data_IF_818460933722
#
_entry.id   IF_818460933722
#
_cell.length_a   1.000
_cell.length_b   1.000
_cell.length_c   1.000
_cell.angle_alpha   90.00
_cell.angle_beta   90.00
_cell.angle_gamma   90.00
#
_symmetry.space_group_name_H-M   'P 1'
#
loop_
_entity.id
_entity.type
_entity.pdbx_description
1 polymer ?
#
# COMPACT_ATOMS: atom_id res chain seq x y z
N UNK A 1 -18.28 0.78 32.44
CA UNK A 1 -18.32 2.46 31.93
C UNK A 1 -16.94 2.68 31.00
N UNK A 2 -15.80 2.62 31.60
CA UNK A 2 -14.41 2.72 30.33
C UNK A 2 -14.55 2.27 29.17
N UNK A 3 -14.81 0.65 29.43
CA UNK A 3 -14.24 0.13 27.77
C UNK A 3 -15.20 0.51 26.94
N UNK A 4 -16.30 1.37 27.27
CA UNK A 4 -17.56 1.37 26.14
C UNK A 4 -17.34 2.52 25.82
N UNK A 5 -16.79 3.54 26.50
CA UNK A 5 -16.22 4.99 26.07
C UNK A 5 -14.81 4.74 25.23
N UNK A 6 -14.29 3.61 25.55
CA UNK A 6 -12.79 3.54 24.31
C UNK A 6 -13.08 3.11 23.35
N UNK A 7 -14.51 1.89 23.21
CA UNK A 7 -14.68 1.72 21.97
C UNK A 7 -15.37 2.59 21.01
N UNK A 8 -16.08 3.69 22.05
CA UNK A 8 -16.83 4.51 20.94
C UNK A 8 -15.46 5.26 20.33
N UNK A 9 -14.27 5.65 21.46
CA UNK A 9 -13.67 6.64 20.93
C UNK A 9 -12.62 6.08 19.99
N UNK A 10 -12.27 4.84 19.90
CA UNK A 10 -11.42 3.71 18.69
C UNK A 10 -12.72 3.91 17.57
N UNK A 11 -13.89 4.21 17.76
CA UNK A 11 -14.93 4.48 16.42
C UNK A 11 -15.04 5.52 15.93
N UNK A 12 -15.13 6.58 16.86
CA UNK A 12 -14.46 8.16 16.27
C UNK A 12 -13.38 8.29 15.93
N UNK A 13 -12.59 7.57 16.54
CA UNK A 13 -10.65 8.39 15.69
C UNK A 13 -10.54 7.37 14.21
N UNK A 14 -11.21 5.72 13.93
CA UNK A 14 -11.35 5.75 13.27
C UNK A 14 -12.24 5.68 11.84
N UNK A 15 -13.15 6.37 11.85
CA UNK A 15 -14.08 7.86 11.41
C UNK A 15 -13.27 9.00 10.98
N UNK A 16 -12.57 9.48 11.59
CA UNK A 16 -11.93 10.54 11.48
C UNK A 16 -10.86 10.18 10.34
N UNK A 17 -9.91 9.30 10.93
CA UNK A 17 -9.12 8.43 9.86
C UNK A 17 -9.14 8.55 8.42
N UNK A 18 -10.28 8.47 8.48
CA UNK A 18 -11.00 7.89 7.13
C UNK A 18 -10.99 9.53 6.51
N UNK A 19 -11.43 10.32 6.90
CA UNK A 19 -12.08 11.69 6.63
C UNK A 19 -10.53 12.11 6.08
N UNK A 20 -9.53 12.02 7.19
CA UNK A 20 -7.97 13.06 6.88
C UNK A 20 -7.35 12.38 6.16
N UNK A 21 -7.15 11.15 5.33
CA UNK A 21 -6.35 10.35 4.72
C UNK A 21 -4.72 9.95 5.08
N UNK A 22 -4.53 11.05 6.58
CA UNK A 22 -3.75 10.28 7.23
C UNK A 22 -3.26 9.75 8.26
N UNK A 23 -2.90 8.28 8.19
CA UNK A 23 -3.26 7.34 9.33
C UNK A 23 -2.18 8.07 10.38
N UNK A 24 -1.36 9.13 10.05
CA UNK A 24 -0.12 9.97 11.17
C UNK A 24 -1.32 10.64 11.94
N UNK A 25 -2.29 11.60 11.12
CA UNK A 25 -2.76 12.55 12.18
C UNK A 25 -4.53 12.47 12.80
N UNK A 26 -4.71 11.10 12.70
CA UNK A 26 -5.50 10.21 13.38
C UNK A 26 -4.70 9.65 14.18
N UNK A 27 -4.06 8.66 14.35
CA UNK A 27 -2.55 8.08 15.35
C UNK A 27 -2.24 9.06 16.36
N UNK A 28 -2.06 10.34 15.98
CA UNK A 28 -1.79 11.53 17.05
C UNK A 28 -3.23 12.30 17.66
N UNK A 29 -4.01 12.30 17.41
CA UNK A 29 -5.17 12.33 17.76
C UNK A 29 -5.76 11.57 18.82
N UNK A 30 -5.67 9.95 18.56
CA UNK A 30 -5.84 9.14 19.44
C UNK A 30 -5.02 8.77 20.56
N UNK A 31 -3.43 9.09 20.54
CA UNK A 31 -2.77 9.59 21.23
C UNK A 31 -2.92 10.61 21.93
N UNK A 32 -2.46 11.81 21.72
CA UNK A 32 -3.19 12.99 22.44
C UNK A 32 -4.51 12.53 23.64
N UNK A 33 -5.61 11.96 22.78
CA UNK A 33 -6.99 11.69 23.67
C UNK A 33 -6.62 10.32 24.49
N UNK A 34 -5.69 9.55 23.93
CA UNK A 34 -5.33 8.18 25.35
C UNK A 34 -4.48 9.12 26.63
N UNK A 35 -3.74 10.22 26.24
CA UNK A 35 -2.87 11.22 27.45
C UNK A 35 -3.79 12.11 27.92
N UNK A 36 -4.84 12.68 27.32
CA UNK A 36 -5.88 13.30 28.08
C UNK A 36 -6.77 12.21 28.94
N UNK A 37 -6.87 11.44 28.64
CA UNK A 37 -7.71 10.33 29.73
C UNK A 37 -6.85 9.39 30.66
N UNK A 38 -5.72 9.53 29.97
CA UNK A 38 -4.80 8.73 31.28
C UNK A 38 -3.94 9.21 31.95
N UNK A 39 -3.15 10.53 31.83
CA UNK A 39 -2.40 10.95 32.87
C UNK A 39 -3.31 11.69 34.11
N UNK A 40 -3.01 11.45 35.03
CA UNK A 40 -2.89 12.67 36.34
C UNK A 40 -2.88 13.54 35.93
N UNK A 41 -3.00 14.93 36.89
CA UNK A 41 -3.62 15.69 36.34
C UNK A 41 -2.19 16.85 36.60
N UNK A 42 -1.11 16.40 37.10
CA UNK A 42 0.00 16.70 37.13
C UNK A 42 0.65 16.91 35.48
N UNK A 43 0.49 16.07 34.35
CA UNK A 43 0.70 15.95 33.25
C UNK A 43 0.22 16.45 32.55
N UNK A 44 -0.94 17.14 32.17
CA UNK A 44 -1.76 18.46 31.58
C UNK A 44 -1.27 19.18 30.55
N UNK A 45 0.13 19.43 31.35
CA UNK A 45 0.89 20.44 30.76
C UNK A 45 1.75 19.73 29.03
N UNK A 46 1.89 18.60 29.62
CA UNK A 46 2.31 17.89 27.89
C UNK A 46 1.44 17.79 26.81
N UNK A 47 0.14 17.46 27.28
CA UNK A 47 -1.04 18.17 26.09
C UNK A 47 -0.90 19.88 25.46
N UNK A 48 -0.94 20.48 26.16
CA UNK A 48 -0.80 21.85 26.19
C UNK A 48 0.33 22.24 25.34
N UNK A 49 1.64 21.83 25.91
CA UNK A 49 3.13 22.06 25.20
C UNK A 49 2.49 21.41 23.81
N UNK A 50 2.16 20.08 23.66
CA UNK A 50 1.75 19.20 22.33
C UNK A 50 1.07 19.61 21.46
N UNK A 51 0.02 20.27 22.07
CA UNK A 51 -1.16 21.20 21.68
C UNK A 51 -0.87 22.69 20.73
N UNK A 52 -0.07 23.11 21.57
CA UNK A 52 0.58 24.54 21.24
C UNK A 52 0.95 24.84 19.72
N UNK A 53 2.45 23.61 20.44
CA UNK A 53 2.89 23.09 18.87
C UNK A 53 2.41 22.90 17.48
N UNK A 54 1.62 21.77 18.29
CA UNK A 54 0.88 21.53 17.31
C UNK A 54 -0.12 22.61 16.31
N UNK A 55 -0.72 23.43 16.91
CA UNK A 55 -1.16 24.87 16.61
C UNK A 55 -0.14 25.90 16.12
N UNK A 56 0.89 25.96 16.46
CA UNK A 56 2.21 26.89 16.11
C UNK A 56 2.84 26.21 14.37
N UNK A 57 2.29 25.16 14.30
CA UNK A 57 3.33 24.34 13.13
C UNK A 57 1.69 24.50 12.21
N UNK A 58 0.43 24.14 12.61
CA UNK A 58 -0.58 24.11 11.45
C UNK A 58 -1.17 25.99 11.22
N UNK A 59 -0.99 26.60 12.10
CA UNK A 59 -1.25 27.89 11.94
C UNK A 59 -0.82 28.54 10.65
N UNK A 60 0.48 28.94 10.66
CA UNK A 60 1.35 29.28 9.44
C UNK A 60 0.72 28.80 7.90
N UNK A 61 0.91 27.59 8.13
CA UNK A 61 0.66 26.64 6.86
C UNK A 61 -0.74 26.92 6.54
N UNK A 62 -1.33 26.87 7.47
CA UNK A 62 -3.09 26.93 6.97
C UNK A 62 -3.46 28.52 6.67
N UNK A 63 -3.04 29.36 7.28
CA UNK A 63 -2.77 30.65 6.97
C UNK A 63 -1.93 31.25 5.38
N UNK A 64 -1.31 30.23 5.35
CA UNK A 64 -0.76 30.43 3.84
C UNK A 64 -1.18 29.56 2.98
N UNK A 65 -1.93 28.81 2.98
CA UNK A 65 -2.76 28.05 2.02
C UNK A 65 -4.48 28.94 1.51
N UNK A 66 -4.56 29.77 3.27
CA UNK A 66 -5.85 30.22 3.16
C UNK A 66 -5.36 31.78 1.95
N UNK A 67 -4.83 32.20 1.96
CA UNK A 67 -4.07 33.27 1.53
C UNK A 67 -3.55 32.89 -0.22
N UNK A 68 -3.53 32.01 -0.53
CA UNK A 68 -3.49 31.36 -2.07
C UNK A 68 -4.95 30.89 -2.82
N UNK A 69 -6.02 31.03 -1.81
CA UNK A 69 -7.39 30.66 -2.55
C UNK A 69 -7.70 28.83 -2.31
N UNK A 70 -6.15 28.23 -1.34
CA UNK A 70 -6.56 27.25 -0.95
C UNK A 70 -7.54 27.06 0.11
N UNK A 71 -7.95 25.78 0.79
CA UNK A 71 -8.70 25.68 2.34
C UNK A 71 -7.53 25.06 3.19
N UNK A 72 -8.11 25.26 4.40
CA UNK A 72 -7.48 25.27 5.81
C UNK A 72 -6.88 24.02 5.79
N UNK A 73 -7.92 23.14 5.12
CA UNK A 73 -7.44 21.43 5.80
C UNK A 73 -7.60 20.37 4.46
N UNK A 74 -8.41 21.07 3.13
CA UNK A 74 -8.82 20.30 2.09
C UNK A 74 -8.64 20.78 0.84
N UNK A 75 -7.97 19.84 0.03
CA UNK A 75 -8.19 20.06 -1.35
C UNK A 75 -9.58 20.00 -1.76
N UNK A 76 -9.83 20.20 -2.75
CA UNK A 76 -11.29 20.06 -3.51
C UNK A 76 -11.38 18.26 -3.98
N UNK A 77 -9.98 17.97 -4.37
CA UNK A 77 -9.70 16.46 -4.77
C UNK A 77 -10.61 15.61 -3.13
N UNK A 78 -9.76 16.64 -2.31
CA UNK A 78 -9.96 15.72 -0.63
C UNK A 78 -11.69 16.46 -0.37
N UNK A 79 -12.32 17.44 -0.69
CA UNK A 79 -13.73 17.36 -0.49
C UNK A 79 -14.21 16.70 -1.11
N UNK A 80 -14.17 15.92 -2.47
CA UNK A 80 -14.97 14.90 -3.36
C UNK A 80 -14.58 13.14 -2.07
N UNK A 81 -13.62 13.35 -2.12
CA UNK A 81 -13.29 12.27 -0.93
C UNK A 81 -14.12 12.08 0.21
N UNK A 82 -14.57 13.33 1.02
CA UNK A 82 -15.22 13.41 1.90
C UNK A 82 -16.48 12.97 1.88
N UNK A 83 -16.89 13.68 0.46
CA UNK A 83 -18.33 13.13 0.23
C UNK A 83 -18.27 11.81 -0.14
N UNK A 84 -17.52 11.15 -1.06
CA UNK A 84 -17.89 9.99 -1.27
C UNK A 84 -17.52 9.02 -0.59
N UNK A 85 -16.65 9.08 0.90
CA UNK A 85 -16.50 8.41 1.85
C UNK A 85 -17.97 8.39 2.67
N UNK A 86 -19.03 10.05 3.10
CA UNK A 86 -20.22 9.67 3.39
C UNK A 86 -20.89 9.25 2.89
N UNK A 87 -21.51 9.38 1.65
CA UNK A 87 -22.00 8.53 0.64
C UNK A 87 -21.84 7.10 0.84
N UNK A 88 -20.74 6.84 1.16
CA UNK A 88 -20.31 5.04 0.78
C UNK A 88 -20.48 4.21 2.22
N UNK A 89 -20.57 5.09 3.74
CA UNK A 89 -20.96 4.44 4.62
C UNK A 89 -21.32 3.20 4.63
N UNK A 90 -22.21 2.59 4.09
CA UNK A 90 -22.89 1.34 4.13
C UNK A 90 -21.68 0.33 3.77
N UNK A 91 -20.94 1.01 2.50
CA UNK A 91 -19.99 -0.18 2.27
C UNK A 91 -19.00 -0.65 3.21
N UNK A 92 -19.22 0.57 4.46
CA UNK A 92 -18.09 0.18 5.03
C UNK A 92 -18.20 -0.76 6.38
N UNK A 93 -19.62 -0.85 6.48
CA UNK A 93 -20.22 -2.15 7.59
C UNK A 93 -20.33 -3.17 6.87
N UNK A 94 -20.43 -3.60 5.47
CA UNK A 94 -20.49 -5.01 4.94
C UNK A 94 -18.91 -5.24 5.15
N UNK A 95 -18.48 -5.67 5.94
CA UNK A 95 -16.68 -6.04 6.43
C UNK A 95 -16.84 -7.74 6.06
N UNK A 96 -17.81 -8.18 6.36
CA UNK A 96 -17.19 -10.09 5.34
C UNK A 96 -17.33 -9.71 3.86
N UNK A 97 -17.94 -9.09 3.09
CA UNK A 97 -17.81 -9.02 1.64
C UNK A 97 -16.28 -8.00 1.20
N UNK A 98 -15.80 -7.49 1.96
CA UNK A 98 -14.43 -7.04 1.48
C UNK A 98 -13.25 -8.28 2.41
N UNK A 99 -13.81 -8.53 3.26
CA UNK A 99 -12.56 -9.34 4.03
C UNK A 99 -11.59 -10.06 2.93
N UNK A 100 -12.20 -10.94 1.97
CA UNK A 100 -11.62 -11.45 0.85
C UNK A 100 -10.68 -10.74 0.47
N UNK A 101 -10.74 -9.45 -0.05
CA UNK A 101 -10.04 -8.52 -0.75
C UNK A 101 -8.43 -8.41 -0.50
N UNK A 102 -8.36 -9.03 1.16
CA UNK A 102 -6.95 -8.50 1.79
C UNK A 102 -6.38 -9.69 2.03
N UNK A 103 -5.87 -10.11 0.81
CA UNK A 103 -4.70 -10.97 0.57
C UNK A 103 -3.69 -11.45 2.10
N UNK A 104 -4.07 -12.75 2.79
CA UNK A 104 -3.42 -13.08 4.04
C UNK A 104 -1.84 -13.49 3.62
N UNK A 105 -1.70 -13.93 2.46
CA UNK A 105 -0.06 -13.80 1.90
C UNK A 105 0.74 -12.47 1.93
N UNK A 106 -0.12 -11.86 1.57
CA UNK A 106 0.26 -9.88 1.15
C UNK A 106 0.77 -9.51 2.49
N UNK A 107 0.08 -9.70 3.70
CA UNK A 107 -0.14 -9.58 5.36
C UNK A 107 1.43 -10.81 5.86
N UNK A 108 0.84 -11.70 5.75
CA UNK A 108 2.31 -12.77 5.90
C UNK A 108 3.89 -12.43 5.35
N UNK A 109 3.63 -12.00 4.04
CA UNK A 109 4.80 -11.52 3.63
C UNK A 109 5.57 -10.31 3.92
N UNK A 110 4.61 -9.25 4.21
CA UNK A 110 4.94 -7.80 4.94
C UNK A 110 5.70 -8.34 6.31
N UNK A 111 5.69 -9.08 6.96
CA UNK A 111 5.98 -9.55 8.28
C UNK A 111 7.51 -10.48 8.64
N UNK A 112 7.51 -11.77 7.41
CA UNK A 112 8.29 -12.54 7.14
C UNK A 112 7.89 -12.60 5.80
N UNK A 113 9.19 -11.77 4.86
CA UNK A 113 9.36 -11.55 4.08
C UNK A 113 10.23 -12.66 3.03
N UNK A 114 9.84 -13.84 3.02
CA UNK A 114 10.16 -15.07 2.18
C UNK A 114 8.95 -15.02 1.18
N UNK A 115 7.79 -14.91 1.43
CA UNK A 115 6.56 -15.57 0.43
C UNK A 115 6.70 -14.43 -0.71
N UNK A 116 7.36 -14.78 -1.56
CA UNK A 116 7.10 -14.23 -3.12
C UNK A 116 8.38 -13.91 -3.72
N UNK A 117 9.50 -14.65 -3.05
CA UNK A 117 10.90 -15.03 -3.43
C UNK A 117 10.94 -15.88 -4.57
N UNK A 118 10.63 -15.63 -6.14
CA UNK A 118 10.95 -16.29 -7.49
C UNK A 118 11.70 -17.76 -7.07
N UNK A 119 12.55 -17.55 -6.31
CA UNK A 119 13.15 -18.99 -6.15
C UNK A 119 13.10 -19.95 -4.67
N UNK A 120 12.14 -19.40 -3.70
CA UNK A 120 11.05 -19.95 -3.27
C UNK A 120 9.98 -20.53 -3.97
N UNK A 121 9.13 -20.10 -4.74
CA UNK A 121 7.81 -20.08 -5.39
C UNK A 121 8.28 -21.31 -6.44
N UNK A 122 9.51 -21.23 -6.88
CA UNK A 122 9.90 -22.43 -7.62
C UNK A 122 10.10 -23.27 -7.23
N UNK A 123 10.62 -24.05 -5.70
CA UNK A 123 11.07 -24.76 -5.03
C UNK A 123 9.62 -25.22 -4.09
N UNK A 124 9.05 -24.20 -3.51
CA UNK A 124 7.40 -25.08 -2.65
C UNK A 124 6.63 -24.38 -3.89
N UNK A 125 5.63 -25.26 -3.59
CA UNK A 125 4.04 -25.57 -4.22
C UNK A 125 3.62 -24.24 -3.72
N UNK A 126 2.65 -23.64 -4.52
CA UNK A 126 1.43 -22.58 -4.00
C UNK A 126 1.12 -22.76 -2.88
N UNK A 127 0.35 -24.61 -2.81
CA UNK A 127 -0.64 -24.59 -1.82
C UNK A 127 0.82 -24.63 -0.42
N UNK A 128 1.95 -24.90 -0.80
CA UNK A 128 2.75 -24.63 0.91
C UNK A 128 2.73 -23.41 1.28
N UNK A 129 2.97 -22.56 -0.32
CA UNK A 129 3.33 -21.18 0.32
C UNK A 129 2.16 -20.63 1.42
N UNK A 130 0.94 -20.97 0.72
CA UNK A 130 0.05 -20.58 1.27
C UNK A 130 -0.77 -21.14 2.77
N UNK A 131 -0.06 -22.53 3.38
CA UNK A 131 -0.45 -23.09 4.20
C UNK A 131 0.92 -22.55 5.19
N UNK A 132 2.29 -21.92 4.57
CA UNK A 132 3.20 -21.01 5.81
C UNK A 132 2.48 -19.94 5.67
N UNK A 133 1.63 -18.65 5.32
CA UNK A 133 1.44 -18.01 5.20
C UNK A 133 0.22 -17.79 6.19
N UNK A 134 -0.14 -18.96 6.23
CA UNK A 134 -1.68 -19.47 7.07
C UNK A 134 -0.98 -19.16 8.98
N UNK A 135 0.11 -20.51 8.40
CA UNK A 135 0.86 -20.69 9.75
C UNK A 135 1.59 -19.29 10.49
N UNK A 136 2.26 -18.93 9.41
CA UNK A 136 2.96 -17.27 10.74
C UNK A 136 1.88 -16.49 10.70
N UNK A 137 0.20 -16.23 10.37
CA UNK A 137 -0.70 -15.29 10.73
C UNK A 137 -1.11 -16.28 12.21
N UNK A 138 -0.75 -16.96 12.09
CA UNK A 138 -1.84 -17.97 13.28
C UNK A 138 -1.00 -17.94 14.50
N UNK A 139 0.39 -17.88 14.03
CA UNK A 139 1.42 -17.63 15.40
C UNK A 139 1.60 -15.93 15.90
N UNK A 140 1.25 -14.95 14.93
CA UNK A 140 1.28 -13.47 15.23
C UNK A 140 -0.24 -13.68 16.06
N UNK A 141 -0.97 -14.21 15.70
CA UNK A 141 -2.69 -14.01 16.33
C UNK A 141 -2.07 -14.91 17.88
N UNK A 142 -2.32 -15.62 17.82
CA UNK A 142 -1.43 -16.55 19.16
C UNK A 142 -0.52 -15.81 20.00
N UNK A 143 0.14 -14.96 19.44
CA UNK A 143 0.94 -13.94 20.30
C UNK A 143 0.31 -12.68 20.65
N UNK A 144 -0.24 -12.41 19.59
CA UNK A 144 -1.75 -11.30 20.34
C UNK A 144 -2.24 -11.73 21.37
N UNK A 145 -3.49 -12.48 21.39
CA UNK A 145 -4.15 -13.07 22.04
C UNK A 145 -3.04 -13.56 23.91
N UNK A 146 -2.60 -13.93 23.40
CA UNK A 146 -1.61 -14.19 24.90
C UNK A 146 -1.11 -12.73 25.15
N UNK A 147 -0.93 -11.39 24.77
CA UNK A 147 -0.54 -10.10 25.06
C UNK A 147 -1.73 -9.97 25.43
N UNK A 148 -3.71 -10.30 25.15
CA UNK A 148 -4.38 -9.41 26.05
C UNK A 148 -4.45 -9.23 26.70
N UNK A 149 -4.09 -10.89 27.82
CA UNK A 149 -4.52 -11.22 29.01
C UNK A 149 -3.83 -10.02 29.90
N UNK A 150 -3.00 -8.77 29.50
CA UNK A 150 -2.39 -7.91 30.06
C UNK A 150 -3.16 -6.52 29.83
N UNK A 151 -3.65 -6.11 28.42
CA UNK A 151 -4.32 -5.23 27.85
C UNK A 151 -3.04 -3.86 27.48
N UNK A 152 -1.98 -4.44 26.86
CA UNK A 152 -0.82 -3.35 26.84
C UNK A 152 -1.23 -2.67 26.32
N UNK A 153 -0.83 -0.83 26.37
CA UNK A 153 -1.46 -0.11 25.58
C UNK A 153 -0.98 -0.22 23.61
N UNK A 154 -0.31 -1.13 23.78
CA UNK A 154 0.04 -1.41 22.09
C UNK A 154 -0.72 -2.61 22.03
N UNK A 155 -1.80 -3.42 22.33
CA UNK A 155 -2.87 -3.91 22.06
C UNK A 155 -3.89 -2.59 21.42
N UNK A 156 -3.89 -1.85 22.08
CA UNK A 156 -5.22 -0.48 21.95
C UNK A 156 -4.61 0.04 20.20
N UNK A 157 -3.51 -0.02 20.35
CA UNK A 157 -2.89 0.84 19.06
C UNK A 157 -3.32 -0.44 17.87
N UNK A 158 -3.18 -1.87 18.31
CA UNK A 158 -2.94 -2.25 17.35
C UNK A 158 -4.48 -2.77 16.47
N UNK A 159 -5.07 -2.84 17.36
CA UNK A 159 -6.62 -2.80 17.00
C UNK A 159 -7.23 -1.40 16.52
N UNK A 160 -6.48 -0.20 16.98
CA UNK A 160 -7.36 1.24 16.04
C UNK A 160 -6.44 1.01 15.02
N UNK A 161 -5.31 0.80 14.61
CA UNK A 161 -4.38 0.44 13.34
C UNK A 161 -5.35 -0.68 12.60
N UNK A 162 -5.87 -1.56 12.96
CA UNK A 162 -6.18 -2.94 12.17
C UNK A 162 -7.90 -2.26 12.06
N UNK A 163 -8.87 -1.84 12.83
CA UNK A 163 -10.08 -0.73 12.41
C UNK A 163 -9.80 0.20 11.21
N UNK A 164 -8.89 1.17 11.17
CA UNK A 164 -8.70 2.04 10.38
C UNK A 164 -7.90 1.14 8.90
N UNK A 165 -6.72 0.04 8.91
CA UNK A 165 -6.13 -0.74 8.03
C UNK A 165 -7.36 -1.15 6.97
N UNK A 166 -8.76 -1.68 8.01
CA UNK A 166 -9.80 -2.05 7.04
C UNK A 166 -10.92 -1.44 6.86
N UNK A 167 -10.65 -0.10 6.80
CA UNK A 167 -11.75 0.92 6.18
C UNK A 167 -10.62 1.41 5.06
N UNK A 168 -9.25 1.22 5.01
CA UNK A 168 -8.84 1.54 4.10
C UNK A 168 -8.72 1.05 2.91
N UNK A 169 -9.27 -0.67 2.93
CA UNK A 169 -9.29 -1.38 2.65
C UNK A 169 -10.14 -1.36 1.91
N UNK A 170 -11.58 -1.17 2.27
CA UNK A 170 -12.96 -0.90 1.88
C UNK A 170 -13.01 0.24 0.62
N UNK A 171 -12.05 1.53 1.13
CA UNK A 171 -12.34 2.93 0.66
C UNK A 171 -11.30 2.58 -0.86
N UNK A 172 -10.07 1.84 -0.99
CA UNK A 172 -9.31 1.93 -2.04
C UNK A 172 -10.02 0.63 -2.93
N UNK A 173 -10.47 -0.61 -2.09
CA UNK A 173 -10.54 -1.59 -2.75
C UNK A 173 -9.70 -2.74 -2.95
N UNK A 174 -8.27 -2.19 -2.92
CA UNK A 174 -6.92 -2.59 -3.29
C UNK A 174 -6.09 -2.39 -2.16
N UNK A 175 -5.65 -3.57 -1.34
CA UNK A 175 -4.79 -3.53 -0.55
C UNK A 175 -3.11 -3.65 -1.12
N UNK A 176 -2.91 -2.46 -0.63
CA UNK A 176 -1.34 -2.02 -1.07
C UNK A 176 -0.64 -2.57 0.27
N UNK A 177 0.69 -3.32 -0.08
CA UNK A 177 1.23 -3.56 1.01
C UNK A 177 2.03 -2.69 1.70
N UNK A 178 2.07 -1.60 1.71
CA UNK A 178 2.77 -0.15 2.09
C UNK A 178 1.89 -0.20 3.83
N UNK A 179 0.59 -0.29 3.52
CA UNK A 179 -0.28 -0.42 4.44
C UNK A 179 -0.11 -1.06 5.20
N UNK A 180 0.51 -1.90 5.21
CA UNK A 180 1.03 -3.17 6.57
C UNK A 180 2.04 -2.87 7.01
N UNK A 181 2.73 -1.90 6.90
CA UNK A 181 4.16 -1.49 7.17
C UNK A 181 4.18 -0.93 8.65
N UNK A 182 3.24 -0.01 9.05
CA UNK A 182 3.10 0.17 10.43
C UNK A 182 2.90 -0.75 11.65
N UNK A 183 2.27 -2.15 11.29
CA UNK A 183 1.47 -3.58 11.43
C UNK A 183 3.26 -4.42 11.87
N UNK A 184 4.43 -4.38 11.01
CA UNK A 184 5.46 -5.40 10.85
C UNK A 184 6.25 -5.04 12.38
N UNK A 185 6.31 -4.10 13.32
CA UNK A 185 6.88 -4.51 14.48
C UNK A 185 6.00 -4.87 15.26
N UNK A 186 4.95 -4.65 15.59
CA UNK A 186 4.15 -5.17 16.37
C UNK A 186 3.45 -7.04 16.12
N UNK A 187 3.49 -7.07 14.75
CA UNK A 187 3.23 -8.53 14.41
C UNK A 187 4.79 -9.58 14.22
N UNK A 188 5.90 -9.02 14.40
CA UNK A 188 6.76 -9.17 14.77
C UNK A 188 7.14 -9.55 16.09
N UNK A 189 6.61 -8.85 17.10
CA UNK A 189 6.54 -8.70 18.40
C UNK A 189 5.62 -9.94 19.07
N UNK A 190 4.53 -10.40 18.37
CA UNK A 190 3.56 -11.25 18.89
C UNK A 190 3.65 -12.26 17.98
N UNK A 191 4.70 -12.86 16.98
CA UNK A 191 5.54 -13.68 16.28
C UNK A 191 6.60 -14.45 17.72
N UNK A 192 7.23 -13.25 18.13
CA UNK A 192 8.94 -13.53 19.07
C UNK A 192 8.11 -13.96 20.27
N UNK A 193 6.17 -13.36 20.72
CA UNK A 193 6.04 -13.55 22.03
C UNK A 193 5.44 -15.08 22.00
N UNK A 194 4.89 -15.28 21.15
CA UNK A 194 4.15 -17.03 20.84
C UNK A 194 5.58 -17.36 20.51
N UNK A 195 6.52 -17.53 19.64
CA UNK A 195 7.68 -18.78 20.30
C UNK A 195 7.87 -18.66 21.66
N UNK A 196 8.51 -17.75 22.35
CA UNK A 196 8.90 -17.82 23.62
C UNK A 196 8.02 -18.53 24.67
N UNK A 197 6.47 -18.43 24.39
CA UNK A 197 5.78 -18.80 25.56
C UNK A 197 5.37 -19.69 24.96
N UNK A 198 4.67 -20.39 23.48
CA UNK A 198 5.50 -21.88 22.88
C UNK A 198 6.26 -22.57 23.39
N UNK A 199 7.31 -22.02 23.18
CA UNK A 199 8.50 -22.83 24.05
C UNK A 199 8.28 -23.20 25.39
N UNK A 200 7.90 -22.22 26.10
CA UNK A 200 8.01 -22.55 27.30
C UNK A 200 7.27 -23.86 28.12
N UNK A 201 6.25 -23.43 27.12
CA UNK A 201 4.79 -24.92 27.52
C UNK A 201 5.07 -25.96 26.97
N UNK A 202 6.04 -26.08 25.57
CA UNK A 202 6.29 -27.58 24.98
C UNK A 202 7.48 -28.03 25.89
N UNK A 203 8.56 -26.79 26.40
CA UNK A 203 9.30 -28.04 27.20
C UNK A 203 9.39 -27.91 28.92
N UNK A 204 7.63 -27.80 28.93
CA UNK A 204 7.05 -28.05 30.31
C UNK A 204 7.66 -26.88 31.36
N UNK A 205 7.94 -25.92 31.51
CA UNK A 205 8.52 -25.19 31.76
C UNK A 205 10.13 -24.94 32.48
N UNK A 206 10.34 -26.07 31.81
CA UNK A 206 11.75 -26.11 32.28
C UNK A 206 12.81 -24.49 31.04
N UNK A 207 13.18 -23.95 32.15
CA UNK A 207 13.88 -22.50 31.18
C UNK A 207 15.21 -22.42 30.60
N UNK A 208 15.90 -22.93 31.34
CA UNK A 208 16.82 -23.79 30.06
C UNK A 208 16.47 -24.06 28.47
N UNK A 209 16.07 -24.71 28.58
CA UNK A 209 15.54 -25.83 27.77
C UNK A 209 13.95 -25.02 26.57
N UNK A 210 13.49 -24.03 26.69
CA UNK A 210 12.33 -23.15 26.28
C UNK A 210 13.40 -22.24 25.68
N UNK A 211 14.40 -21.63 26.30
CA UNK A 211 15.39 -20.17 26.05
C UNK A 211 15.98 -20.95 25.07
N UNK A 212 16.79 -22.04 25.18
CA UNK A 212 17.43 -22.65 23.81
C UNK A 212 17.01 -23.03 22.74
N UNK A 213 15.46 -23.75 23.07
CA UNK A 213 14.30 -24.00 21.90
C UNK A 213 13.85 -22.78 20.87
N UNK A 214 13.81 -21.59 21.99
CA UNK A 214 14.02 -20.32 21.48
C UNK A 214 14.19 -19.56 20.10
N UNK A 215 15.84 -19.94 20.80
CA UNK A 215 16.97 -19.00 20.37
C UNK A 215 17.11 -19.98 18.81
N UNK A 216 16.79 -21.04 18.74
CA UNK A 216 17.04 -22.11 17.81
C UNK A 216 15.81 -21.73 17.02
N UNK A 217 14.68 -21.76 17.23
CA UNK A 217 13.92 -21.23 15.89
C UNK A 217 14.17 -19.81 15.49
N UNK A 218 14.19 -18.89 16.73
CA UNK A 218 14.31 -17.11 15.92
C UNK A 218 15.78 -17.10 15.51
N UNK A 219 16.93 -18.03 15.72
CA UNK A 219 17.82 -17.82 14.65
C UNK A 219 17.94 -18.48 13.62
N UNK A 220 17.06 -19.40 13.38
CA UNK A 220 16.61 -20.27 11.67
C UNK A 220 15.86 -19.03 11.12
N UNK A 221 14.81 -18.66 11.89
CA UNK A 221 14.44 -17.74 11.39
C UNK A 221 14.84 -16.47 10.79
N UNK A 222 16.22 -15.87 11.61
CA UNK A 222 16.98 -14.59 10.87
C UNK A 222 17.55 -15.78 9.97
N UNK A 223 18.42 -16.44 10.15
CA UNK A 223 19.56 -16.71 8.69
C UNK A 223 18.40 -17.26 7.59
N UNK A 224 17.35 -17.41 7.38
CA UNK A 224 16.19 -17.76 6.35
C UNK A 224 16.06 -16.06 5.74
N UNK A 225 15.79 -15.31 6.80
CA UNK A 225 15.64 -13.82 6.48
C UNK A 225 16.92 -13.02 5.82
N UNK A 226 18.08 -13.40 6.37
CA UNK A 226 19.03 -12.79 6.04
C UNK A 226 19.93 -13.20 4.49
N UNK A 227 19.46 -14.57 4.30
CA UNK A 227 19.91 -15.42 3.37
C UNK A 227 18.88 -14.83 2.17
N UNK A 228 17.65 -14.23 1.99
CA UNK A 228 16.45 -13.48 1.43
C UNK A 228 17.32 -12.14 1.27
N UNK A 229 17.27 -11.41 1.79
CA UNK A 229 18.47 -10.05 1.84
C UNK A 229 19.23 -10.00 0.67
N UNK A 230 20.41 -11.45 1.23
CA UNK A 230 21.21 -11.36 0.18
C UNK A 230 21.30 -11.70 -1.30
N UNK A 231 19.87 -12.57 -1.72
CA UNK A 231 19.31 -13.31 -2.58
C UNK A 231 18.84 -11.83 -3.08
N UNK A 232 18.16 -11.23 -2.48
CA UNK A 232 17.87 -9.62 -3.02
C UNK A 232 18.34 -8.73 -3.53
N UNK A 233 19.48 -8.46 -2.89
CA UNK A 233 20.64 -7.38 -3.02
C UNK A 233 21.42 -8.16 -4.16
N UNK A 234 21.34 -9.36 -4.77
CA UNK A 234 22.36 -10.26 -5.93
C UNK A 234 21.57 -9.37 -7.42
N UNK A 235 20.41 -9.25 -6.89
CA UNK A 235 19.27 -8.78 -8.05
C UNK A 235 18.95 -7.07 -8.05
N UNK A 236 19.31 -6.37 -8.37
CA UNK A 236 19.26 -5.29 -8.33
C UNK A 236 17.99 -4.56 -8.66
N UNK A 237 17.30 -3.83 -8.28
CA UNK A 237 16.00 -3.43 -8.21
C UNK A 237 16.01 -2.61 -9.91
N UNK A 238 16.82 -1.98 -10.19
CA UNK A 238 17.49 -1.24 -11.22
C UNK A 238 16.81 -2.15 -12.53
N UNK A 239 17.00 -3.41 -12.33
CA UNK A 239 16.99 -4.63 -13.43
C UNK A 239 15.28 -5.19 -13.25
N UNK A 240 14.33 -4.88 -12.30
CA UNK A 240 13.10 -4.85 -11.85
C UNK A 240 11.93 -4.27 -11.84
N UNK A 241 12.60 -2.70 -12.35
CA UNK A 241 11.93 -2.17 -12.82
C UNK A 241 11.95 -1.58 -14.73
N UNK A 242 11.01 -1.32 -14.95
CA UNK A 242 11.09 -0.86 -16.60
C UNK A 242 11.84 0.33 -16.73
N UNK A 243 12.51 0.53 -18.10
CA UNK A 243 13.19 1.37 -18.83
C UNK A 243 12.03 2.66 -19.16
N UNK A 244 12.21 3.42 -17.71
CA UNK A 244 10.90 4.64 -18.65
C UNK A 244 11.28 5.16 -19.94
N UNK A 245 12.63 5.57 -19.83
CA UNK A 245 13.13 6.25 -20.82
C UNK A 245 12.73 5.75 -22.42
N UNK A 246 12.56 4.17 -22.16
CA UNK A 246 12.13 4.00 -23.60
C UNK A 246 10.63 4.16 -24.24
N UNK A 247 10.45 4.30 -24.87
CA UNK A 247 9.69 4.97 -26.23
C UNK A 247 9.07 6.69 -25.56
N UNK A 248 9.33 7.03 -24.67
CA UNK A 248 9.36 8.28 -24.18
C UNK A 248 10.20 9.34 -24.17
N UNK A 249 11.77 8.75 -24.35
CA UNK A 249 12.88 9.76 -24.80
C UNK A 249 12.47 10.31 -26.77
N UNK A 250 11.97 8.97 -26.86
CA UNK A 250 11.57 9.20 -28.69
C UNK A 250 10.64 9.56 -28.68
N UNK A 251 9.18 9.91 -27.94
CA UNK A 251 8.15 10.84 -27.93
C UNK A 251 8.61 12.26 -27.98
N UNK A 252 9.03 12.50 -27.08
CA UNK A 252 9.85 13.40 -25.99
C UNK A 252 10.88 14.00 -27.81
N UNK A 253 11.57 13.83 -28.31
CA UNK A 253 12.78 14.08 -29.38
C UNK A 253 11.74 14.47 -31.12
N UNK A 254 10.56 13.54 -30.72
CA UNK A 254 10.32 13.14 -32.68
C UNK A 254 8.71 13.51 -32.79
N UNK A 255 7.74 14.03 -31.61
CA UNK A 255 6.77 14.64 -31.14
C UNK A 255 6.50 15.99 -31.30
N UNK A 256 5.12 17.20 -31.49
CA UNK A 256 4.92 18.29 -31.63
C UNK A 256 5.05 18.60 -30.27
N UNK A 257 5.34 19.46 -29.48
CA UNK A 257 5.51 19.77 -28.53
C UNK A 257 4.09 20.08 -27.23
N UNK A 258 3.13 20.22 -28.43
CA UNK A 258 1.77 20.20 -27.51
C UNK A 258 0.38 19.27 -28.26
N UNK A 259 1.51 17.95 -28.72
CA UNK A 259 0.66 15.93 -28.69
C UNK A 259 0.29 15.81 -27.49
N UNK A 260 -0.83 15.46 -27.85
CA UNK A 260 -1.73 14.44 -26.68
C UNK A 260 -1.47 13.08 -26.66
N UNK A 261 -0.78 12.07 -25.55
CA UNK A 261 0.35 11.11 -25.31
C UNK A 261 -1.03 10.22 -24.70
N UNK A 262 -1.48 9.60 -25.40
CA UNK A 262 -2.40 8.49 -24.39
C UNK A 262 -1.21 7.03 -24.03
N UNK A 263 -0.79 6.91 -22.75
CA UNK A 263 -0.09 5.80 -22.29
C UNK A 263 -0.78 5.06 -20.78
N UNK A 264 0.00 4.11 -20.30
CA UNK A 264 -0.64 2.99 -18.80
C UNK A 264 -0.50 4.40 -18.07
N UNK A 265 0.78 5.39 -17.73
CA UNK A 265 1.07 5.75 -16.16
C UNK A 265 1.45 7.29 -16.92
N UNK A 266 -0.11 8.12 -17.30
CA UNK A 266 0.39 9.47 -17.49
C UNK A 266 0.84 10.27 -16.55
N UNK A 267 0.58 10.40 -15.13
CA UNK A 267 1.85 11.60 -14.04
C UNK A 267 3.24 10.98 -14.25
N UNK A 268 3.52 9.67 -14.72
CA UNK A 268 5.38 9.41 -14.20
C UNK A 268 5.74 9.80 -15.57
N UNK A 269 4.87 9.30 -16.80
CA UNK A 269 4.85 9.11 -18.15
C UNK A 269 5.80 10.62 -18.48
N UNK A 270 4.05 11.49 -18.04
CA UNK A 270 4.45 12.83 -18.76
C UNK A 270 6.11 13.78 -17.98
N UNK A 271 6.53 13.08 -16.92
CA UNK A 271 8.05 13.81 -16.74
C UNK A 271 9.18 13.21 -17.41
N UNK A 272 8.93 12.41 -18.59
CA UNK A 272 9.43 11.82 -19.26
C UNK A 272 9.49 12.14 -20.53
N UNK A 273 8.34 12.32 -20.93
CA UNK A 273 7.86 12.19 -21.98
C UNK A 273 7.73 14.13 -22.58
N UNK A 274 7.22 14.93 -21.43
CA UNK A 274 7.03 16.34 -21.78
C UNK A 274 6.27 16.38 -22.77
N UNK A 275 5.06 15.64 -22.80
CA UNK A 275 3.82 16.47 -23.62
C UNK A 275 2.39 15.97 -22.45
N UNK A 276 1.47 16.51 -22.95
CA UNK A 276 0.45 16.05 -22.42
C UNK A 276 0.02 14.39 -22.76
N UNK A 277 -0.41 14.32 -21.35
CA UNK A 277 -0.65 12.76 -21.40
C UNK A 277 -2.16 12.28 -20.68
N UNK A 278 -2.51 11.20 -21.40
CA UNK A 278 -3.98 10.82 -20.96
C UNK A 278 -3.40 9.51 -20.70
N UNK A 279 -4.73 8.76 -19.63
CA UNK A 279 -4.69 7.27 -18.97
C UNK A 279 -5.04 6.61 -20.23
N UNK A 280 -5.00 5.61 -20.12
CA UNK A 280 -5.63 4.66 -21.09
C UNK A 280 -7.09 4.33 -20.38
N UNK A 281 -8.20 4.36 -21.24
CA UNK A 281 -9.63 4.02 -21.02
C UNK A 281 -9.88 3.07 -19.77
N UNK A 282 -10.78 3.16 -18.76
CA UNK A 282 -11.14 2.18 -17.85
C UNK A 282 -11.34 0.72 -18.80
N UNK A 283 -11.43 -0.87 -17.90
CA UNK A 283 -11.82 -1.60 -18.98
C UNK A 283 -13.43 -1.90 -19.40
N UNK A 284 -13.83 -2.20 -20.44
CA UNK A 284 -14.80 -2.22 -21.15
C UNK A 284 -15.04 -0.45 -21.78
N UNK A 285 -14.43 0.46 -21.58
CA UNK A 285 -14.63 1.77 -22.89
C UNK A 285 -14.24 1.47 -24.05
N UNK A 286 -14.66 1.94 -24.98
CA UNK A 286 -14.64 1.95 -26.72
C UNK A 286 -13.39 3.07 -26.70
N UNK A 287 -12.11 2.32 -27.21
CA UNK A 287 -10.39 2.61 -27.29
C UNK A 287 -11.06 4.00 -28.30
N UNK A 288 -11.67 3.62 -29.48
CA UNK A 288 -11.57 4.15 -30.53
C UNK A 288 -12.32 5.73 -30.22
N UNK A 289 -13.30 5.75 -29.41
CA UNK A 289 -14.30 6.88 -28.93
C UNK A 289 -13.56 7.73 -28.23
N UNK A 290 -12.71 6.82 -27.30
CA UNK A 290 -12.05 7.69 -26.85
C UNK A 290 -10.78 8.47 -27.02
N UNK A 291 -9.82 7.76 -27.94
CA UNK A 291 -8.78 8.22 -28.92
C UNK A 291 -9.42 9.12 -29.69
N UNK A 292 -10.67 9.42 -30.45
CA UNK A 292 -10.80 10.24 -31.40
C UNK A 292 -11.41 11.62 -30.56
N UNK A 293 -12.33 11.62 -29.47
CA UNK A 293 -12.97 12.88 -28.61
C UNK A 293 -11.77 13.48 -27.72
N UNK A 294 -11.15 12.90 -27.72
CA UNK A 294 -9.58 13.66 -26.87
C UNK A 294 -8.47 13.85 -27.52
N UNK A 295 -9.13 13.96 -28.98
CA UNK A 295 -7.85 13.83 -30.04
C UNK A 295 -6.44 13.56 -29.95
N UNK A 296 -6.40 12.20 -29.32
CA UNK A 296 -5.06 12.45 -29.05
C UNK A 296 -4.35 11.74 -30.34
N UNK A 297 -2.68 12.46 -30.56
CA UNK A 297 -2.08 12.43 -31.48
C UNK A 297 -1.20 11.10 -31.17
N UNK A 298 -0.49 10.26 -30.47
CA UNK A 298 0.68 9.63 -30.14
C UNK A 298 -0.38 8.26 -28.80
N UNK A 299 -0.09 6.86 -29.39
CA UNK A 299 -0.37 6.20 -28.39
C UNK A 299 0.66 5.64 -27.67
N UNK A 300 1.62 5.38 -26.50
CA UNK A 300 2.64 4.62 -25.87
C UNK A 300 2.25 3.12 -25.65
N UNK A 301 2.71 2.01 -25.92
CA UNK A 301 2.40 1.31 -25.46
C UNK A 301 3.89 0.65 -24.48
N UNK A 302 3.49 0.10 -23.43
CA UNK A 302 5.03 -0.48 -22.41
C UNK A 302 4.11 -1.45 -21.54
N UNK A 303 5.21 -1.99 -20.78
CA UNK A 303 4.83 -2.45 -19.66
C UNK A 303 4.29 -1.99 -18.48
N UNK A 304 3.60 -2.07 -17.66
CA UNK A 304 3.21 -1.16 -17.06
C UNK A 304 3.86 -1.18 -15.51
N UNK A 305 3.70 0.24 -15.11
CA UNK A 305 5.44 0.04 -14.07
C UNK A 305 4.70 -0.21 -12.40
N UNK A 306 4.88 -1.37 -12.39
CA UNK A 306 5.13 -2.47 -11.66
C UNK A 306 6.10 -3.27 -11.11
N UNK A 307 6.26 -3.46 -9.99
CA UNK A 307 7.21 -3.76 -9.36
C UNK A 307 7.63 -5.93 -9.76
N UNK A 308 8.31 -5.99 -10.68
CA UNK A 308 8.38 -7.37 -11.38
C UNK A 308 8.97 -7.80 -11.64
N UNK A 309 9.81 -9.08 -11.20
CA UNK A 309 10.96 -10.19 -11.88
C UNK A 309 10.58 -10.60 -13.40
N UNK A 310 9.31 -10.32 -13.93
CA UNK A 310 9.94 -9.82 -15.36
C UNK A 310 8.71 -8.66 -15.96
N UNK A 311 9.98 -7.05 -16.01
CA UNK A 311 9.77 -6.17 -16.56
C UNK A 311 9.38 -6.05 -18.04
N UNK A 312 9.15 -7.13 -18.57
CA UNK A 312 8.99 -7.06 -19.93
C UNK A 312 7.54 -7.36 -20.56
N UNK A 313 6.64 -8.05 -19.97
CA UNK A 313 5.53 -8.63 -20.00
C UNK A 313 4.56 -7.63 -20.31
N UNK A 314 3.71 -7.28 -21.35
CA UNK A 314 2.03 -6.15 -20.87
C UNK A 314 1.33 -7.16 -20.08
N UNK A 315 0.54 -6.22 -19.61
CA UNK A 315 -0.93 -7.38 -18.95
C UNK A 315 -1.82 -7.15 -19.82
N UNK A 316 -2.79 -7.98 -19.69
CA UNK A 316 -3.64 -8.59 -20.56
C UNK A 316 -4.62 -7.19 -21.11
N UNK A 317 -4.98 -6.43 -20.31
CA UNK A 317 -5.24 -4.91 -20.69
C UNK A 317 -4.29 -4.31 -22.03
N UNK A 318 -3.38 -4.24 -21.56
CA UNK A 318 -2.39 -3.76 -22.69
C UNK A 318 -2.02 -4.23 -23.73
N UNK A 319 -2.10 -5.57 -23.38
CA UNK A 319 -1.78 -6.29 -24.75
C UNK A 319 -3.27 -6.79 -25.53
N UNK A 320 -4.36 -6.16 -24.95
CA UNK A 320 -5.27 -6.21 -25.84
C UNK A 320 -5.72 -4.87 -26.47
N UNK A 321 -4.82 -3.83 -25.96
CA UNK A 321 -4.76 -2.64 -26.55
C UNK A 321 -3.99 -2.31 -28.07
N UNK A 322 -2.56 -3.78 -27.70
CA UNK A 322 -2.04 -3.38 -28.58
C UNK A 322 -2.60 -4.26 -30.07
N UNK A 323 -3.04 -5.53 -29.85
CA UNK A 323 -4.12 -6.64 -30.78
C UNK A 323 -4.60 -5.21 -31.53
N UNK A 324 -5.58 -4.80 -30.61
CA UNK A 324 -6.65 -3.46 -30.85
C UNK A 324 -5.86 -3.04 -32.40
N UNK A 325 -5.20 -1.77 -31.74
CA UNK A 325 -4.05 -0.95 -32.60
C UNK A 325 -3.28 -1.82 -33.66
N UNK A 326 -2.89 -2.73 -33.79
CA UNK A 326 -2.33 -3.58 -34.68
C UNK A 326 -3.46 -3.72 -35.95
N UNK A 327 -4.73 -4.05 -35.13
CA UNK A 327 -5.83 -4.79 -36.57
C UNK A 327 -6.08 -3.49 -37.21
N UNK A 328 -5.70 -1.91 -36.70
CA UNK A 328 -6.25 -1.45 -37.24
C UNK A 328 -4.55 -0.01 -38.26
N UNK A 329 -4.35 -0.34 -38.90
CA UNK A 329 -3.07 0.33 -39.68
C UNK A 329 -3.51 1.01 -39.93
N UNK A 330 -4.78 1.79 -40.44
CA UNK A 330 -5.03 2.88 -41.52
C UNK A 330 -5.10 3.61 -40.72
N UNK A 331 -6.36 3.54 -39.26
CA UNK A 331 -5.88 4.51 -38.47
C UNK A 331 -4.64 4.48 -37.19
N UNK A 332 -3.76 3.73 -37.29
CA UNK A 332 -2.77 3.69 -36.47
C UNK A 332 -1.45 2.77 -36.97
N UNK A 333 -0.46 4.02 -36.99
CA UNK A 333 0.82 4.07 -37.69
C UNK A 333 1.72 3.40 -36.82
N UNK A 334 2.78 2.27 -36.39
CA UNK A 334 3.93 2.01 -36.18
C UNK A 334 4.59 3.29 -35.97
N UNK A 335 5.28 4.01 -35.49
CA UNK A 335 6.11 4.92 -35.76
C UNK A 335 7.69 4.74 -34.83
N UNK A 336 7.27 3.67 -33.84
CA UNK A 336 8.72 3.46 -32.71
C UNK A 336 8.26 2.29 -32.61
N UNK A 337 8.76 0.99 -32.42
CA UNK A 337 9.31 -0.22 -31.76
C UNK A 337 10.59 -0.18 -31.49
N UNK A 338 10.64 -0.69 -29.87
CA UNK A 338 11.51 -1.61 -29.47
C UNK A 338 11.37 -2.85 -28.80
N UNK A 339 11.39 -3.83 -29.17
CA UNK A 339 11.48 -5.23 -29.28
C UNK A 339 12.01 -5.98 -27.91
N UNK A 340 13.44 -5.53 -27.75
CA UNK A 340 13.57 -5.87 -26.52
C UNK A 340 13.15 -5.27 -24.80
N UNK A 341 12.26 -4.55 -24.97
CA UNK A 341 11.69 -3.75 -24.18
C UNK A 341 10.38 -4.14 -24.17
N UNK A 342 9.65 -4.31 -25.09
CA UNK A 342 7.74 -4.45 -25.56
C UNK A 342 7.75 -2.90 -25.83
N UNK A 343 8.02 -2.17 -26.25
CA UNK A 343 7.92 -0.62 -26.34
C UNK A 343 7.47 -0.31 -28.02
N UNK A 344 5.85 0.15 -27.56
CA UNK A 344 5.78 0.52 -28.80
C UNK A 344 5.29 2.13 -29.08
N UNK A 345 5.36 2.86 -29.85
CA UNK A 345 4.66 3.83 -30.35
C UNK A 345 3.93 4.42 -31.33
N UNK A 346 2.58 4.30 -31.32
CA UNK A 346 1.79 4.42 -32.44
C UNK A 346 1.30 6.28 -32.95
N UNK A 347 1.25 6.30 -33.77
CA UNK A 347 0.99 7.92 -34.41
C UNK A 347 -0.82 7.43 -34.86
N UNK A 348 -1.73 8.40 -34.28
CA UNK A 348 -2.99 8.31 -34.85
C UNK A 348 -3.45 9.51 -36.51
N UNK A 349 -3.64 8.41 -37.40
CA UNK A 349 -3.64 9.19 -38.35
C UNK A 349 -5.13 10.16 -39.13
#
# INVERSE_FOLDING_TARGET
KRPFLLLTLLLLSAIYTMLVRTIGIAMLGAVLTMLLFSLKKQHRNILFIGGGILLLILAPLAWFNIRNGGSFIFSSLYTQHIIYVMNNLGTFLRFWEHGTAVSYETIANAVVPIFGLQAITNLLTSTIMHGLSIVVLLVAAIGWALSLRKMPVQGLYILLYVAIFYVWVVYIDEVQPRIALPLIPFLTYYIVLAITKGSQWLTRNNAHSAQRFSIVLLSSLLVILVARNVYVAQQPTRDRIIDMTAGTAWIKENTPTDALVLTANAVPDYLYIQRQTLNYPQNGADYAQVIAGNEVDYILIHPSLEFSFDTKQLNSRISALLTYLKEHPDQYKVTYHKPAQNVWVFQVQ
#
